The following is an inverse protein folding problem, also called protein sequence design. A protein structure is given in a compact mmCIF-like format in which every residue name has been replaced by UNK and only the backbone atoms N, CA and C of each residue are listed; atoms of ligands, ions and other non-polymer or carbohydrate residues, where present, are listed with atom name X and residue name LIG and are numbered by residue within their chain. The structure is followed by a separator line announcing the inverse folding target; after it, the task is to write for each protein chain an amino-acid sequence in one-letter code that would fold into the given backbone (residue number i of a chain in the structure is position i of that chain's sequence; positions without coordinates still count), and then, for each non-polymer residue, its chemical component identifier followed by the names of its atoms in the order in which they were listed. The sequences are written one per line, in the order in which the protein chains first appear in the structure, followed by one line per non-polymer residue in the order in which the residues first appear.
data_IF_862173406575
#
_entry.id   IF_862173406575
#
_cell.length_a   1.000
_cell.length_b   1.000
_cell.length_c   1.000
_cell.angle_alpha   90.00
_cell.angle_beta   90.00
_cell.angle_gamma   90.00
#
_symmetry.space_group_name_H-M   'P 1'
#
loop_
_entity.id
_entity.type
_entity.pdbx_description
1 polymer ?
#
# COMPACT_ATOMS: atom_id res chain seq x y z
N UNK A 1 5.17 -13.71 -4.28
CA UNK A 1 3.57 -13.26 -4.47
C UNK A 1 3.66 -12.13 -5.59
N UNK A 2 2.61 -12.38 -6.56
CA UNK A 2 2.41 -11.05 -6.49
C UNK A 2 1.82 -9.93 -6.16
N UNK A 3 2.50 -8.79 -6.42
CA UNK A 3 1.85 -7.72 -5.65
C UNK A 3 0.33 -7.52 -5.84
N UNK A 4 -0.67 -7.59 -4.87
CA UNK A 4 -1.57 -7.46 -5.11
C UNK A 4 -2.20 -5.70 -4.99
N UNK A 5 -1.55 -5.20 -5.96
CA UNK A 5 -1.88 -3.45 -5.88
C UNK A 5 -3.12 -2.52 -5.22
N UNK A 6 -4.56 -3.82 -6.13
CA UNK A 6 -6.09 -3.48 -6.02
C UNK A 6 -5.62 -3.83 -4.62
N UNK A 7 -5.74 -4.59 -4.10
CA UNK A 7 -5.47 -4.47 -2.28
C UNK A 7 -5.24 -3.81 -1.50
N UNK A 8 -3.80 -3.60 -1.77
CA UNK A 8 -3.26 -2.46 -0.71
C UNK A 8 -4.28 -1.13 -1.14
N UNK A 9 -4.40 -0.80 -2.60
CA UNK A 9 -5.28 0.62 -2.52
C UNK A 9 -6.13 0.48 -1.84
N UNK A 10 -7.12 -0.79 -1.66
CA UNK A 10 -8.03 -0.60 -0.70
C UNK A 10 -8.01 -0.77 0.38
N UNK A 11 -6.86 -1.20 0.79
CA UNK A 11 -6.77 -0.92 2.15
C UNK A 11 -6.40 0.40 2.78
N UNK A 12 -5.57 1.36 1.87
CA UNK A 12 -4.73 2.74 2.37
C UNK A 12 -6.35 3.55 1.99
N UNK A 13 -7.13 3.03 0.80
CA UNK A 13 -8.58 4.11 0.44
C UNK A 13 -9.26 4.09 2.19
N UNK A 14 -9.41 2.89 2.61
CA UNK A 14 -10.20 2.56 3.63
C UNK A 14 -10.02 3.65 4.98
N UNK A 15 -8.17 2.97 5.10
CA UNK A 15 -7.50 4.41 6.11
C UNK A 15 -7.72 5.62 6.10
N UNK A 16 -7.45 6.09 4.48
CA UNK A 16 -8.19 7.59 4.35
C UNK A 16 -9.38 7.89 4.74
N UNK A 17 -10.08 7.03 4.39
CA UNK A 17 -11.74 7.05 4.35
C UNK A 17 -12.04 7.28 6.23
N UNK A 18 -11.69 6.64 6.82
CA UNK A 18 -11.64 6.93 8.08
C UNK A 18 -11.06 7.49 8.81
N UNK A 19 -9.94 8.01 8.15
CA UNK A 19 -9.19 9.74 8.88
C UNK A 19 -10.03 10.70 8.38
N UNK A 20 -10.94 10.66 7.29
CA UNK A 20 -11.46 12.19 6.68
C UNK A 20 -12.66 12.79 7.47
N UNK A 21 -13.72 11.91 7.99
CA UNK A 21 -14.65 12.79 9.23
C UNK A 21 -13.85 13.60 10.46
N UNK A 22 -13.18 12.67 11.37
CA UNK A 22 -12.22 13.11 12.64
C UNK A 22 -11.38 13.80 11.95
N UNK A 23 -10.60 14.38 11.06
CA UNK A 23 -9.37 15.24 10.43
C UNK A 23 -10.38 16.70 10.64
N UNK A 24 -11.34 16.47 9.65
CA UNK A 24 -12.24 17.61 9.46
C UNK A 24 -12.62 18.63 10.54
N UNK A 25 -13.14 17.76 11.18
CA UNK A 25 -13.45 18.28 13.02
C UNK A 25 -12.32 18.81 13.46
N UNK A 26 -11.61 17.95 13.20
CA UNK A 26 -10.15 18.84 14.07
C UNK A 26 -9.64 20.13 13.25
N UNK A 27 -9.77 19.96 12.33
CA UNK A 27 -9.64 21.16 11.56
C UNK A 27 -9.90 22.82 11.42
N UNK A 28 -11.60 22.29 11.16
CA UNK A 28 -12.59 22.78 11.28
C UNK A 28 -12.34 23.40 13.25
N UNK A 29 -12.33 22.82 14.15
CA UNK A 29 -12.23 23.17 15.14
C UNK A 29 -10.63 24.06 15.90
N UNK A 30 -9.59 23.48 14.75
CA UNK A 30 -8.37 24.53 14.69
C UNK A 30 -8.72 25.88 14.28
N UNK A 31 -9.38 25.72 13.45
CA UNK A 31 -9.85 27.48 12.82
C UNK A 31 -10.97 28.19 13.36
N UNK A 32 -11.66 27.58 14.40
CA UNK A 32 -12.59 27.97 15.37
C UNK A 32 -11.88 28.59 16.15
N UNK A 33 -11.06 28.30 16.82
CA UNK A 33 -9.53 29.33 17.96
C UNK A 33 -9.04 29.93 17.00
N UNK A 34 -8.78 29.99 15.71
CA UNK A 34 -8.20 30.51 14.86
C UNK A 34 -9.21 31.94 14.37
N UNK A 35 -10.40 31.85 14.57
CA UNK A 35 -11.58 33.18 14.77
C UNK A 35 -11.04 33.73 15.54
N UNK A 36 -11.19 33.40 17.27
CA UNK A 36 -10.53 34.30 17.89
C UNK A 36 -9.05 35.11 17.72
N UNK A 37 -8.87 34.84 17.03
CA UNK A 37 -7.03 35.27 16.99
C UNK A 37 -7.02 36.36 15.54
N UNK A 38 -8.09 36.06 14.57
CA UNK A 38 -8.27 36.53 12.91
C UNK A 38 -9.21 37.37 12.99
N UNK A 39 -10.04 37.04 13.54
CA UNK A 39 -11.26 38.22 13.59
C UNK A 39 -12.79 37.77 12.74
N UNK A 40 -14.21 37.62 13.04
CA UNK A 40 -15.26 37.04 12.70
C UNK A 40 -15.60 37.51 11.11
N UNK A 41 -16.16 36.26 10.92
CA UNK A 41 -16.60 36.09 9.49
C UNK A 41 -15.58 35.34 8.34
N UNK A 42 -14.63 35.33 8.88
CA UNK A 42 -14.22 34.31 8.28
C UNK A 42 -14.24 32.49 8.08
N UNK A 43 -14.68 32.25 9.34
CA UNK A 43 -15.59 30.66 8.88
C UNK A 43 -17.13 30.82 7.92
N UNK A 44 -17.42 31.65 7.82
CA UNK A 44 -18.56 31.42 6.63
C UNK A 44 -18.11 31.62 5.50
N UNK A 45 -16.87 32.52 5.28
CA UNK A 45 -15.91 32.30 4.19
C UNK A 45 -15.04 31.13 3.67
N UNK A 46 -14.93 30.39 4.91
CA UNK A 46 -14.53 29.31 5.07
C UNK A 46 -15.45 27.72 4.28
N UNK A 47 -16.65 27.88 5.02
CA UNK A 47 -17.82 27.39 4.53
C UNK A 47 -18.18 27.10 3.44
N UNK A 48 -18.52 28.29 2.72
CA UNK A 48 -18.50 28.94 1.33
C UNK A 48 -17.29 28.11 0.69
N UNK A 49 -16.21 28.63 0.84
CA UNK A 49 -15.07 28.23 0.07
C UNK A 49 -15.30 26.35 0.11
N UNK A 50 -15.55 25.56 1.37
CA UNK A 50 -15.23 24.11 1.41
C UNK A 50 -16.80 23.58 0.81
N UNK A 51 -17.44 23.99 0.59
CA UNK A 51 -19.21 23.81 -0.42
C UNK A 51 -18.89 23.67 -1.78
N UNK A 52 -18.20 24.80 -1.85
CA UNK A 52 -17.73 24.63 -3.77
C UNK A 52 -16.23 24.31 -4.07
N UNK A 53 -15.41 24.38 -2.96
CA UNK A 53 -14.55 22.98 -3.46
C UNK A 53 -14.80 21.54 -3.42
N UNK A 54 -15.96 21.34 -2.86
CA UNK A 54 -16.52 20.14 -3.00
C UNK A 54 -17.46 19.64 -4.35
N UNK A 55 -18.21 20.97 -4.80
CA UNK A 55 -19.13 20.62 -5.93
C UNK A 55 -18.23 20.44 -7.31
N UNK A 56 -16.79 20.79 -7.07
CA UNK A 56 -15.64 21.05 -8.29
C UNK A 56 -15.37 19.15 -8.34
N UNK A 57 -14.62 18.54 -7.23
CA UNK A 57 -14.31 17.41 -6.66
C UNK A 57 -15.55 16.25 -6.95
N UNK A 58 -16.95 16.44 -6.27
CA UNK A 58 -18.01 15.67 -5.84
C UNK A 58 -18.97 15.82 -6.39
N UNK A 59 -20.09 15.16 -6.85
CA UNK A 59 -20.84 15.17 -7.65
C UNK A 59 -22.12 16.19 -6.34
N UNK A 60 -23.16 16.83 -6.80
CA UNK A 60 -24.03 17.41 -5.89
C UNK A 60 -24.60 16.86 -4.85
N UNK A 61 -24.60 15.52 -5.41
CA UNK A 61 -25.01 14.33 -4.35
C UNK A 61 -24.41 14.29 -3.28
N UNK A 62 -23.13 13.44 -3.66
CA UNK A 62 -21.59 13.39 -2.35
C UNK A 62 -21.85 14.90 -1.70
N UNK A 63 -21.64 16.28 -1.52
CA UNK A 63 -21.66 17.64 -1.27
C UNK A 63 -22.81 17.65 -0.22
N UNK A 64 -23.70 17.55 -1.10
CA UNK A 64 -25.14 18.14 -0.21
C UNK A 64 -25.60 16.85 1.24
N UNK A 65 -25.04 14.90 1.03
CA UNK A 65 -25.57 14.49 1.86
C UNK A 65 -23.73 14.17 2.36
N UNK A 66 -22.99 14.31 2.29
CA UNK A 66 -21.95 14.54 3.28
C UNK A 66 -21.27 15.89 3.82
N UNK A 67 -20.81 16.23 2.59
CA UNK A 67 -19.92 17.64 2.70
C UNK A 67 -20.62 18.54 4.10
N UNK A 68 -22.02 19.17 3.14
CA UNK A 68 -22.31 20.28 3.43
C UNK A 68 -23.35 19.41 5.22
N UNK A 69 -23.76 17.94 5.19
CA UNK A 69 -24.09 17.55 7.04
C UNK A 69 -22.63 17.50 8.32
N UNK A 70 -21.18 17.17 7.94
CA UNK A 70 -20.31 17.26 8.56
C UNK A 70 -20.36 18.35 9.15
N UNK A 71 -19.72 19.57 7.93
CA UNK A 71 -19.74 21.19 8.11
C UNK A 71 -20.25 21.40 8.94
N UNK A 72 -22.16 21.23 9.01
CA UNK A 72 -22.82 21.85 9.54
C UNK A 72 -23.02 21.39 11.18
N UNK A 73 -23.07 19.79 11.16
CA UNK A 73 -22.63 19.10 12.48
C UNK A 73 -21.06 19.67 13.62
N UNK A 74 -20.09 19.88 12.62
CA UNK A 74 -18.87 20.03 13.03
C UNK A 74 -19.08 22.13 13.47
N UNK A 75 -19.99 22.93 12.69
CA UNK A 75 -19.64 24.04 13.69
C UNK A 75 -20.97 24.07 14.18
N UNK A 76 -21.80 23.27 14.86
CA UNK A 76 -22.80 23.05 15.79
C UNK A 76 -22.30 22.48 16.83
N UNK A 77 -21.44 21.55 17.12
CA UNK A 77 -21.09 20.99 18.31
C UNK A 77 -19.57 21.29 18.78
N UNK A 78 -19.67 22.08 19.01
CA UNK A 78 -18.59 23.24 20.46
C UNK A 78 -17.91 22.21 21.36
N UNK A 79 -17.70 21.14 21.27
CA UNK A 79 -17.38 19.75 22.23
C UNK A 79 -15.39 19.38 22.13
N UNK A 80 -14.60 20.01 22.22
CA UNK A 80 -12.95 20.33 22.20
C UNK A 80 -12.99 19.16 23.22
N UNK A 81 -13.33 17.94 23.56
CA UNK A 81 -12.69 16.67 23.96
C UNK A 81 -13.36 15.76 22.82
N UNK A 82 -14.52 15.81 22.23
CA UNK A 82 -15.10 14.87 20.65
C UNK A 82 -13.87 14.88 19.44
N UNK A 83 -13.35 16.69 19.49
CA UNK A 83 -13.02 17.12 18.46
C UNK A 83 -11.19 16.52 18.40
N UNK A 84 -10.85 16.92 20.25
CA UNK A 84 -10.10 16.53 20.34
C UNK A 84 -9.31 14.43 19.57
N UNK A 85 -10.14 13.89 20.62
CA UNK A 85 -10.36 12.46 20.35
C UNK A 85 -10.33 12.06 19.05
N UNK A 86 -11.62 12.89 18.35
CA UNK A 86 -11.42 12.52 16.93
C UNK A 86 -9.98 12.88 16.04
N UNK A 87 -9.93 13.89 16.27
CA UNK A 87 -8.26 14.24 15.45
C UNK A 87 -7.10 13.15 15.60
N UNK A 88 -7.04 12.56 16.88
CA UNK A 88 -5.93 11.51 17.19
C UNK A 88 -6.51 10.23 16.80
N UNK A 89 -7.74 10.13 16.52
CA UNK A 89 -8.00 8.71 15.61
C UNK A 89 -7.90 8.94 14.45
N UNK A 90 -7.91 9.97 13.89
CA UNK A 90 -7.77 10.72 11.95
C UNK A 90 -6.23 10.88 12.38
N UNK A 91 -5.42 11.06 12.96
CA UNK A 91 -3.78 11.15 12.80
C UNK A 91 -3.44 9.88 13.00
N UNK A 92 -3.59 8.78 13.63
CA UNK A 92 -3.41 7.26 13.65
C UNK A 92 -3.95 6.40 12.39
N UNK A 93 -5.21 6.93 11.94
CA UNK A 93 -5.79 5.99 10.45
C UNK A 93 -5.34 6.40 9.45
N UNK A 94 -4.93 7.85 9.03
CA UNK A 94 -3.66 8.64 7.69
C UNK A 94 -2.59 8.50 7.88
N UNK A 95 -1.90 8.16 9.35
CA UNK A 95 -0.39 7.74 9.50
C UNK A 95 -0.56 6.07 9.17
N UNK A 96 -1.53 5.39 9.30
CA UNK A 96 -2.02 3.68 8.93
C UNK A 96 -1.92 3.58 7.20
N UNK A 97 -2.94 4.61 6.94
CA UNK A 97 -3.08 4.84 4.93
C UNK A 97 -1.21 4.94 4.70
N UNK A 98 -0.47 6.20 4.67
CA UNK A 98 0.67 6.03 4.86
C UNK A 98 1.80 5.45 5.09
N UNK A 99 1.75 4.47 5.97
CA UNK A 99 2.15 3.41 6.35
C UNK A 99 2.11 2.13 5.06
N UNK A 100 0.71 2.00 4.12
CA UNK A 100 0.96 0.77 3.36
C UNK A 100 1.29 1.80 2.33
N UNK A 101 1.48 3.05 1.96
CA UNK A 101 2.06 3.38 0.30
C UNK A 101 3.46 3.13 0.83
N UNK A 102 4.29 3.36 1.78
CA UNK A 102 5.30 3.63 2.38
C UNK A 102 5.76 1.77 2.11
N UNK A 103 5.51 0.96 2.99
CA UNK A 103 5.81 -0.35 3.13
C UNK A 103 5.59 -1.18 1.48
N UNK A 104 4.78 -0.28 1.17
CA UNK A 104 3.93 -1.19 -0.64
C UNK A 104 5.07 -0.68 -1.39
N UNK A 105 5.54 0.51 -1.54
CA UNK A 105 6.82 1.40 -2.54
C UNK A 105 8.11 0.09 -2.39
N UNK A 106 8.36 0.01 -0.60
CA UNK A 106 9.56 -0.32 -0.06
C UNK A 106 9.69 -1.68 -0.70
N UNK A 107 8.92 -2.50 -0.52
CA UNK A 107 8.18 -4.03 -1.45
C UNK A 107 8.33 -3.75 -3.38
N UNK A 108 8.19 -3.08 -3.19
CA UNK A 108 7.95 -3.24 -5.00
C UNK A 108 9.51 -3.20 -5.79
N UNK A 109 10.57 -2.24 -5.09
CA UNK A 109 11.68 -1.61 -5.05
C UNK A 109 12.35 -3.29 -4.46
N UNK A 110 11.78 -4.35 -3.56
CA UNK A 110 12.53 -5.55 -3.23
C UNK A 110 13.49 -5.12 -2.27
N UNK A 111 13.17 -4.09 -1.13
CA UNK A 111 14.10 -3.29 -0.26
C UNK A 111 13.16 -3.73 1.32
N UNK A 112 12.07 -4.39 1.37
CA UNK A 112 11.50 -4.60 2.55
C UNK A 112 12.16 -4.82 3.56
N UNK A 113 11.97 -4.86 4.87
CA UNK A 113 12.36 -5.24 6.03
C UNK A 113 13.89 -4.66 6.53
N UNK A 114 14.56 -3.54 5.48
CA UNK A 114 15.89 -2.54 4.89
C UNK A 114 15.44 -1.90 6.65
N UNK A 115 14.50 -1.15 6.39
CA UNK A 115 14.33 0.11 7.83
C UNK A 115 13.68 -0.25 8.77
N UNK A 116 13.12 -1.40 9.19
CA UNK A 116 12.30 -1.66 10.35
C UNK A 116 11.05 -1.47 10.81
N UNK A 117 10.35 -2.20 11.33
CA UNK A 117 9.31 -1.89 11.72
C UNK A 117 8.97 -0.09 12.29
N UNK A 118 9.04 0.36 13.11
CA UNK A 118 9.21 1.31 13.72
C UNK A 118 9.41 2.52 13.26
N UNK A 119 10.69 2.54 11.96
CA UNK A 119 11.43 3.72 11.56
C UNK A 119 10.44 3.89 10.36
N UNK A 120 9.51 3.00 9.58
CA UNK A 120 8.73 2.87 8.33
C UNK A 120 7.58 3.27 9.33
N UNK A 121 7.17 3.09 10.86
CA UNK A 121 5.76 3.69 11.05
C UNK A 121 6.02 4.61 11.47
N UNK A 122 7.38 5.65 11.81
CA UNK A 122 7.21 7.02 12.20
C UNK A 122 7.74 8.00 11.02
N UNK A 123 8.15 7.02 9.99
CA UNK A 123 8.40 8.03 8.60
C UNK A 123 6.98 8.34 7.99
N UNK A 124 6.04 7.35 8.32
CA UNK A 124 4.56 7.18 7.69
C UNK A 124 4.00 8.28 8.63
N UNK A 125 4.23 8.35 9.57
CA UNK A 125 3.64 9.69 10.72
C UNK A 125 4.04 10.56 10.00
N UNK A 126 5.12 11.32 10.49
CA UNK A 126 6.05 12.31 9.77
C UNK A 126 5.43 12.67 8.33
N UNK A 127 5.87 12.02 7.48
CA UNK A 127 4.97 12.13 6.29
C UNK A 127 3.62 12.42 6.29
N UNK A 128 2.72 11.96 6.57
CA UNK A 128 1.31 11.85 6.84
C UNK A 128 0.95 13.68 7.17
N UNK A 129 1.98 14.24 8.82
CA UNK A 129 1.50 15.82 8.99
C UNK A 129 2.51 16.44 7.97
N UNK A 130 3.20 15.83 6.93
CA UNK A 130 4.06 16.79 6.41
C UNK A 130 2.83 16.95 4.96
N UNK A 131 1.80 15.83 4.37
CA UNK A 131 0.78 15.82 3.60
C UNK A 131 -0.52 16.83 4.13
N UNK A 132 -0.61 16.65 5.29
CA UNK A 132 -1.77 17.39 6.15
C UNK A 132 -1.44 19.16 6.36
N UNK A 133 0.06 19.43 6.44
CA UNK A 133 0.40 21.05 6.21
C UNK A 133 0.50 21.33 4.89
N UNK A 134 0.74 20.77 3.82
CA UNK A 134 0.76 21.03 2.53
C UNK A 134 -0.29 20.91 2.09
N UNK A 135 -0.90 19.99 2.54
CA UNK A 135 -2.74 19.68 1.71
C UNK A 135 -3.06 21.28 2.44
N UNK A 136 -3.25 21.41 3.84
CA UNK A 136 -3.84 22.56 4.33
C UNK A 136 -3.71 23.54 3.50
N UNK A 137 -2.39 24.26 2.63
CA UNK A 137 -2.06 25.01 2.07
C UNK A 137 -2.45 24.88 0.69
N UNK A 138 -2.47 23.91 0.31
CA UNK A 138 -2.75 23.53 -1.12
C UNK A 138 -3.67 23.47 -1.79
N UNK A 139 -4.88 22.57 -0.63
CA UNK A 139 -5.97 22.53 -1.05
C UNK A 139 -6.80 23.56 -0.95
N UNK A 140 -6.59 24.47 0.21
CA UNK A 140 -7.62 26.07 -0.45
C UNK A 140 -6.88 26.87 -1.52
N UNK A 141 -5.78 26.57 -2.13
CA UNK A 141 -5.75 27.32 -3.45
C UNK A 141 -5.95 26.54 -4.09
N UNK A 142 -5.93 25.21 -4.33
CA UNK A 142 -6.72 24.40 -5.32
C UNK A 142 -7.81 24.71 -5.34
N UNK A 143 -9.01 25.16 -4.76
CA UNK A 143 -10.31 25.37 -4.27
C UNK A 143 -11.05 26.76 -4.97
N UNK A 144 -9.94 27.67 -4.11
CA UNK A 144 -10.26 28.81 -4.39
C UNK A 144 -9.88 29.34 -5.63
N UNK A 145 -9.09 28.99 -6.40
CA UNK A 145 -9.28 29.27 -7.95
C UNK A 145 -8.28 30.20 -8.07
N UNK A 146 -8.05 31.16 -9.25
CA UNK A 146 -6.89 31.91 -9.51
C UNK A 146 -7.41 33.18 -8.80
N UNK A 147 -8.82 33.22 -8.73
CA UNK A 147 -9.26 34.76 -8.52
C UNK A 147 -9.17 34.71 -7.11
N UNK A 148 -9.03 33.85 -5.87
CA UNK A 148 -8.10 34.29 -4.70
C UNK A 148 -6.85 34.62 -4.34
N UNK A 149 -6.09 34.33 -5.82
CA UNK A 149 -4.87 34.28 -5.34
C UNK A 149 -4.34 36.29 -6.23
N UNK A 150 -5.38 36.42 -6.93
CA UNK A 150 -5.68 37.54 -8.07
C UNK A 150 -6.27 38.56 -7.19
N UNK A 151 -6.41 38.44 -5.91
CA UNK A 151 -7.06 38.90 -4.75
C UNK A 151 -5.77 39.63 -3.76
N UNK A 152 -4.90 38.73 -3.90
CA UNK A 152 -3.76 39.08 -3.26
C UNK A 152 -2.69 39.90 -3.85
N UNK A 153 -2.84 39.83 -4.62
CA UNK A 153 -1.76 40.41 -5.83
C UNK A 153 -2.41 40.91 -7.02
N UNK A 154 -3.29 42.12 -6.92
CA UNK A 154 -4.43 42.78 -8.32
C UNK A 154 -3.27 42.95 -9.60
N UNK A 155 -1.93 43.27 -9.26
CA UNK A 155 -1.14 43.57 -10.57
C UNK A 155 -0.76 42.30 -11.23
N UNK A 156 -1.03 41.33 -10.97
CA UNK A 156 -0.75 39.96 -11.84
C UNK A 156 -1.69 39.37 -12.20
N UNK A 157 -2.53 39.73 -12.18
CA UNK A 157 -4.19 39.01 -12.70
C UNK A 157 -3.82 37.77 -13.88
N UNK A 158 -3.12 38.27 -15.16
CA UNK A 158 -3.34 37.42 -16.61
C UNK A 158 -1.75 36.58 -16.22
N UNK A 159 -0.79 37.08 -15.18
CA UNK A 159 0.67 35.96 -14.59
C UNK A 159 0.02 34.99 -13.44
N UNK A 160 -1.20 35.12 -12.54
CA UNK A 160 -1.79 34.24 -11.71
C UNK A 160 -2.67 33.24 -12.33
N UNK A 161 -3.32 33.69 -13.42
CA UNK A 161 -4.05 32.24 -14.33
C UNK A 161 -3.23 31.63 -15.19
N UNK A 162 -2.18 31.95 -15.97
CA UNK A 162 -1.61 30.95 -16.57
C UNK A 162 -0.24 30.39 -15.69
N UNK A 163 0.23 30.94 -14.38
CA UNK A 163 1.17 30.06 -13.48
C UNK A 163 0.16 29.49 -12.92
N UNK A 164 -1.07 29.48 -12.18
CA UNK A 164 -1.50 28.32 -11.37
C UNK A 164 -1.55 26.96 -11.60
N UNK A 165 -2.28 26.48 -12.99
CA UNK A 165 -2.32 25.33 -13.43
C UNK A 165 -0.96 24.64 -13.40
N UNK A 166 -0.01 25.15 -14.05
CA UNK A 166 1.29 24.96 -13.84
C UNK A 166 2.07 24.78 -12.69
N UNK A 167 1.81 25.63 -11.70
CA UNK A 167 2.26 25.54 -10.12
C UNK A 167 1.96 24.40 -9.36
N UNK A 168 -0.24 24.31 -9.92
CA UNK A 168 -0.23 23.03 -8.87
C UNK A 168 0.31 22.17 -9.60
N UNK A 169 0.29 21.94 -10.92
CA UNK A 169 1.05 20.36 -11.80
C UNK A 169 2.48 20.17 -11.07
N UNK A 170 3.23 21.07 -10.90
CA UNK A 170 4.78 20.80 -10.23
C UNK A 170 4.15 20.24 -9.03
N UNK A 171 3.79 21.27 -8.16
CA UNK A 171 3.40 20.40 -7.10
C UNK A 171 3.03 19.22 -6.56
N UNK A 172 2.13 18.76 -7.17
CA UNK A 172 1.76 17.82 -7.32
C UNK A 172 2.71 16.40 -7.71
N UNK A 173 3.39 16.80 -9.16
CA UNK A 173 4.57 15.83 -9.44
C UNK A 173 5.56 16.34 -7.99
N UNK A 174 6.05 16.87 -7.67
CA UNK A 174 7.20 16.84 -7.03
C UNK A 174 6.31 16.15 -5.37
N UNK A 175 5.27 16.70 -5.30
CA UNK A 175 4.60 15.46 -3.73
C UNK A 175 4.69 14.26 -4.30
N UNK A 176 4.24 13.53 -4.87
CA UNK A 176 4.48 11.96 -5.75
C UNK A 176 5.35 11.54 -5.43
N UNK A 177 6.46 12.71 -6.37
CA UNK A 177 8.03 12.01 -6.05
C UNK A 177 8.85 11.83 -4.92
N UNK A 178 8.03 13.03 -4.46
CA UNK A 178 9.35 13.01 -2.75
C UNK A 178 8.09 11.78 -1.61
N UNK A 179 6.97 11.43 -2.26
CA UNK A 179 6.13 10.26 -1.48
C UNK A 179 6.85 8.92 -2.16
N UNK A 180 7.52 8.91 -2.88
CA UNK A 180 7.82 7.58 -3.56
C UNK A 180 9.79 7.59 -3.45
N UNK A 181 10.26 8.66 -3.72
CA UNK A 181 11.78 8.39 -3.43
C UNK A 181 11.98 8.52 -1.38
N UNK A 182 11.21 9.50 -0.89
CA UNK A 182 11.34 9.17 0.22
C UNK A 182 10.52 7.95 0.97
N UNK A 183 9.93 6.97 0.60
CA UNK A 183 9.22 5.21 0.58
C UNK A 183 10.65 4.96 0.66
N UNK A 184 11.46 4.83 -0.29
CA UNK A 184 12.61 3.99 -0.72
C UNK A 184 13.91 4.50 0.33
N UNK A 185 14.58 3.25 1.16
CA UNK A 185 15.43 3.32 1.94
C UNK A 185 16.53 3.27 1.44
N UNK A 186 16.93 4.13 0.17
CA UNK A 186 18.44 4.41 0.04
C UNK A 186 18.26 5.51 -0.86
N UNK A 187 19.72 6.21 -0.87
CA UNK A 187 19.78 7.15 -1.66
C UNK A 187 20.09 7.20 -3.32
N UNK A 188 18.96 7.13 -4.23
CA UNK A 188 19.40 7.39 -5.34
C UNK A 188 18.94 8.76 -5.89
N UNK A 189 19.30 9.36 -7.18
CA UNK A 189 18.50 10.86 -7.59
C UNK A 189 17.06 10.89 -7.44
N UNK A 190 16.23 11.81 -7.27
CA UNK A 190 14.90 12.28 -7.06
C UNK A 190 14.55 12.04 -8.34
N UNK A 191 14.92 12.99 -9.28
CA UNK A 191 14.95 12.46 -10.42
C UNK A 191 14.42 11.26 -11.29
N UNK A 192 14.58 10.42 -10.58
CA UNK A 192 14.83 8.63 -11.56
C UNK A 192 13.27 8.39 -11.09
N UNK A 193 12.45 9.34 -9.79
CA UNK A 193 11.29 8.69 -9.45
C UNK A 193 10.23 9.64 -10.03
N UNK A 194 10.52 10.61 -10.64
CA UNK A 194 9.59 11.72 -11.67
C UNK A 194 8.35 10.63 -12.37
N UNK A 195 9.07 9.92 -13.62
CA UNK A 195 8.28 9.01 -14.09
C UNK A 195 7.42 8.42 -13.80
N UNK A 196 7.02 7.86 -13.24
CA UNK A 196 5.99 7.11 -12.14
C UNK A 196 5.12 8.46 -11.54
N UNK A 197 5.84 9.50 -10.93
CA UNK A 197 4.69 10.55 -10.50
C UNK A 197 3.80 10.92 -12.01
N UNK A 198 4.52 10.91 -13.07
CA UNK A 198 3.59 11.46 -14.30
C UNK A 198 2.82 10.53 -14.62
N UNK A 199 3.15 8.91 -14.78
CA UNK A 199 2.04 7.91 -14.64
C UNK A 199 1.41 7.68 -14.12
N UNK A 200 1.00 7.97 -12.41
CA UNK A 200 0.34 7.82 -11.36
C UNK A 200 -0.63 9.21 -11.28
N UNK A 201 -0.05 10.36 -11.82
CA UNK A 201 -0.87 11.34 -12.33
C UNK A 201 -2.02 11.47 -13.61
N UNK A 202 -1.23 10.57 -14.16
CA UNK A 202 -2.08 10.53 -15.42
C UNK A 202 -3.01 9.44 -15.31
N UNK A 203 -2.58 8.23 -14.78
CA UNK A 203 -4.17 7.62 -14.39
C UNK A 203 -5.12 8.14 -13.38
N UNK A 204 -4.65 8.42 -12.46
CA UNK A 204 -5.88 9.54 -11.77
C UNK A 204 -6.83 10.13 -12.02
N UNK A 205 -5.92 11.79 -13.00
CA UNK A 205 -6.98 11.85 -14.05
C UNK A 205 -7.73 10.79 -14.48
N UNK A 206 -7.07 9.93 -15.45
CA UNK A 206 -7.65 9.11 -16.64
C UNK A 206 -8.91 8.09 -15.55
N UNK A 207 -8.34 7.68 -14.40
CA UNK A 207 -9.76 6.99 -13.56
C UNK A 207 -10.69 7.71 -12.48
N UNK A 208 -10.37 8.95 -12.35
CA UNK A 208 -11.07 10.07 -12.17
C UNK A 208 -12.11 10.38 -13.07
N UNK A 209 -12.18 10.57 -14.50
CA UNK A 209 -12.90 11.15 -15.47
C UNK A 209 -13.58 9.38 -15.19
N UNK A 210 -13.22 8.55 -15.54
CA UNK A 210 -14.06 7.35 -15.65
C UNK A 210 -14.66 7.23 -14.57
N UNK A 211 -14.55 7.42 -13.20
CA UNK A 211 -15.11 7.10 -12.21
C UNK A 211 -16.50 8.46 -11.91
N UNK A 212 -16.14 8.95 -12.22
CA UNK A 212 -16.98 9.97 -12.85
C UNK A 212 -18.39 9.59 -13.71
N UNK A 213 -17.92 9.03 -14.70
CA UNK A 213 -18.70 8.62 -15.95
C UNK A 213 -19.65 7.51 -15.10
N UNK A 214 -19.28 6.58 -14.32
CA UNK A 214 -19.72 5.64 -13.74
C UNK A 214 -20.81 6.12 -12.46
N UNK A 215 -20.23 7.30 -11.64
CA UNK A 215 -21.19 7.88 -10.40
C UNK A 215 -22.02 8.35 -10.91
N UNK A 216 -22.21 9.06 -12.47
CA UNK A 216 -23.53 10.30 -12.64
C UNK A 216 -24.38 8.95 -13.50
N UNK A 217 -24.04 7.57 -14.09
CA UNK A 217 -24.51 6.95 -14.84
C UNK A 217 -25.55 6.30 -13.25
N UNK A 218 -24.70 5.32 -12.33
CA UNK A 218 -24.79 4.57 -11.73
C UNK A 218 -26.17 5.34 -10.07
N UNK A 219 -25.32 6.39 -9.53
CA UNK A 219 -25.46 6.91 -8.73
C UNK A 219 -26.22 8.43 -8.41
N UNK A 220 -26.40 9.06 -9.59
CA UNK A 220 -27.48 10.18 -9.75
C UNK A 220 -29.21 10.09 -9.82
N UNK A 221 -29.47 8.98 -9.86
CA UNK A 221 -30.97 8.22 -9.82
C UNK A 221 -30.86 7.91 -8.45
N UNK A 222 -32.50 7.26 -8.41
CA UNK A 222 -33.23 6.40 -7.21
C UNK A 222 -32.37 5.43 -7.00
N UNK A 223 -30.83 5.56 -6.07
CA UNK A 223 -30.56 4.61 -6.12
C UNK A 223 -30.94 3.67 -4.54
N UNK A 224 -30.88 2.45 -4.61
CA UNK A 224 -30.68 1.41 -3.90
C UNK A 224 -30.30 1.53 -2.48
N UNK A 225 -29.09 2.18 -2.88
CA UNK A 225 -28.11 2.83 -1.47
C UNK A 225 -28.09 3.91 -0.67
N UNK A 226 -29.52 4.43 -0.91
CA UNK A 226 -29.52 5.77 -0.42
C UNK A 226 -28.50 6.63 -0.19
N UNK A 227 -28.57 6.61 1.45
CA UNK A 227 -27.94 7.32 1.87
C UNK A 227 -25.73 6.74 2.25
N UNK A 228 -25.77 5.63 1.78
CA UNK A 228 -24.47 4.76 1.44
C UNK A 228 -23.93 5.26 -0.10
N UNK A 229 -24.67 5.65 -0.73
CA UNK A 229 -24.09 6.18 -2.03
C UNK A 229 -22.61 7.43 -2.17
N UNK A 230 -23.10 8.52 -1.33
CA UNK A 230 -22.30 9.14 -1.22
C UNK A 230 -20.79 8.44 -0.63
N UNK A 231 -21.07 8.26 0.88
CA UNK A 231 -19.27 7.27 1.37
C UNK A 231 -18.95 6.45 0.81
N UNK A 232 -19.74 6.02 -0.40
CA UNK A 232 -18.99 4.85 -1.73
C UNK A 232 -18.51 5.30 -2.56
N UNK A 233 -19.38 6.46 -3.10
CA UNK A 233 -18.37 7.11 -4.03
C UNK A 233 -17.14 7.84 -3.73
N UNK A 234 -17.38 8.34 -2.27
CA UNK A 234 -15.85 8.93 -1.95
C UNK A 234 -14.62 7.78 -1.38
N UNK A 235 -15.18 6.33 -1.37
CA UNK A 235 -14.16 5.34 -1.02
C UNK A 235 -13.79 4.78 -2.12
N UNK A 236 -14.61 4.92 -3.44
CA UNK A 236 -14.06 4.76 -4.93
C UNK A 236 -13.29 5.75 -5.78
N UNK A 237 -13.22 6.51 -5.32
CA UNK A 237 -12.16 8.15 -5.49
C UNK A 237 -10.97 7.99 -4.65
N UNK A 238 -11.18 7.88 -3.84
CA UNK A 238 -9.52 7.61 -2.95
C UNK A 238 -9.00 6.50 -3.52
N UNK A 239 -9.84 5.34 -3.91
CA UNK A 239 -9.46 3.79 -4.22
C UNK A 239 -8.99 4.16 -5.09
N UNK A 240 -9.17 4.81 -6.34
CA UNK A 240 -8.89 4.97 -7.78
C UNK A 240 -7.47 5.79 -7.59
N UNK A 241 -7.40 6.68 -6.71
CA UNK A 241 -6.23 7.49 -6.56
C UNK A 241 -4.98 6.97 -5.85
N UNK A 242 -5.64 5.88 -4.62
CA UNK A 242 -4.52 4.82 -4.39
C UNK A 242 -3.79 3.97 -5.28
N UNK A 243 -4.23 3.54 -5.97
CA UNK A 243 -4.35 2.75 -7.15
C UNK A 243 -3.34 3.09 -8.22
N UNK A 244 -3.95 4.59 -8.60
CA UNK A 244 -2.88 5.27 -9.30
C UNK A 244 -1.65 5.71 -8.92
N UNK A 245 -1.70 6.13 -7.53
CA UNK A 245 -0.28 6.42 -6.59
C UNK A 245 1.05 4.99 -6.65
N UNK A 246 -0.17 3.76 -6.93
CA UNK A 246 0.81 2.87 -6.00
C UNK A 246 1.23 2.13 -7.66
N UNK A 247 0.59 1.96 -8.73
CA UNK A 247 0.74 1.77 -10.50
C UNK A 247 2.22 2.69 -10.67
N UNK A 248 2.36 4.17 -10.59
CA UNK A 248 3.05 4.77 -10.70
C UNK A 248 4.57 4.34 -10.02
N UNK A 249 4.35 3.95 -8.41
CA UNK A 249 4.90 3.54 -7.91
C UNK A 249 5.84 2.20 -8.79
N UNK A 250 4.93 1.24 -8.96
CA UNK A 250 5.07 0.15 -9.59
C UNK A 250 6.22 0.29 -11.32
N UNK A 251 5.52 1.38 -11.83
CA UNK A 251 6.57 1.51 -12.91
C UNK A 251 8.03 2.50 -12.55
N UNK A 252 8.64 3.14 -11.64
CA UNK A 252 9.48 3.29 -11.33
C UNK A 252 10.30 1.96 -10.69
N UNK A 253 9.45 1.44 -9.51
CA UNK A 253 10.31 0.14 -9.61
C UNK A 253 10.31 -0.85 -10.46
N UNK A 254 9.71 -1.23 -11.29
CA UNK A 254 10.48 -1.82 -12.69
C UNK A 254 11.23 -0.89 -13.41
N UNK A 255 11.35 0.47 -13.35
CA UNK A 255 12.13 1.26 -14.16
C UNK A 255 13.52 0.70 -13.30
N UNK A 256 13.88 0.91 -12.15
CA UNK A 256 15.06 0.43 -11.58
C UNK A 256 15.47 -1.27 -11.21
N UNK A 257 14.57 -1.87 -11.97
CA UNK A 257 14.27 -3.62 -12.25
C UNK A 257 15.67 -3.43 -13.70
N UNK A 258 15.35 -2.75 -14.43
CA UNK A 258 16.08 -2.69 -15.97
C UNK A 258 17.33 -1.53 -15.76
N UNK A 259 17.02 -0.75 -15.20
CA UNK A 259 18.21 0.06 -15.40
C UNK A 259 18.49 0.56 -13.32
N UNK A 260 19.32 -0.07 -12.92
CA UNK A 260 19.50 -0.02 -11.32
C UNK A 260 20.11 0.96 -11.14
N UNK A 261 19.61 2.27 -10.18
CA UNK A 261 20.95 2.82 -9.35
C UNK A 261 22.03 2.20 -8.59
N UNK A 262 22.99 2.39 -8.46
CA UNK A 262 24.31 1.97 -7.84
C UNK A 262 23.75 1.99 -6.13
N UNK A 263 22.92 2.33 -5.59
CA UNK A 263 22.70 2.30 -4.44
C UNK A 263 21.39 0.88 -4.06
N UNK A 264 20.61 1.04 -5.57
CA UNK A 264 19.16 0.22 -5.30
C UNK A 264 20.12 -0.92 -5.33
N UNK A 265 21.04 -1.08 -6.58
CA UNK A 265 21.59 -2.49 -6.75
C UNK A 265 22.90 -3.22 -5.70
N UNK A 266 23.45 -2.43 -4.88
CA UNK A 266 24.10 -2.59 -3.78
C UNK A 266 23.29 -3.29 -2.86
N UNK A 267 22.28 -2.23 -2.55
CA UNK A 267 21.14 -2.60 -1.49
C UNK A 267 20.19 -3.84 -1.99
N UNK A 268 19.79 -3.87 -2.76
CA UNK A 268 19.32 -5.47 -3.26
C UNK A 268 20.36 -6.90 -3.21
N UNK A 269 21.48 -6.70 -3.48
CA UNK A 269 22.70 -7.56 -3.27
C UNK A 269 23.14 -7.80 -1.84
N UNK A 270 23.03 -6.73 -1.16
CA UNK A 270 22.92 -7.11 0.21
C UNK A 270 22.00 -7.73 1.31
N UNK A 271 20.93 -7.32 0.78
CA UNK A 271 19.76 -8.16 1.09
C UNK A 271 19.37 -9.49 0.38
N UNK A 272 20.03 -9.91 -0.33
CA UNK A 272 19.91 -11.31 -1.19
C UNK A 272 20.75 -12.25 -0.08
N UNK A 273 22.06 -11.32 0.25
CA UNK A 273 23.08 -12.30 0.84
C UNK A 273 22.45 -12.29 2.46
N UNK A 274 21.77 -11.25 2.76
CA UNK A 274 20.84 -11.58 4.29
C UNK A 274 20.12 -13.24 4.25
N UNK A 275 19.06 -12.79 3.33
CA UNK A 275 18.32 -14.11 2.93
C UNK A 275 18.47 -14.78 2.70
N UNK A 276 19.60 -15.12 2.34
CA UNK A 276 20.49 -16.64 1.42
C UNK A 276 21.21 -17.11 2.91
N UNK A 277 21.53 -16.57 3.98
CA UNK A 277 22.10 -17.04 5.29
C UNK A 277 21.03 -17.15 6.14
N UNK A 278 20.01 -16.26 6.11
CA UNK A 278 18.92 -16.32 6.99
C UNK A 278 18.20 -18.11 6.84
N UNK A 279 18.25 -18.28 5.23
CA UNK A 279 17.66 -19.46 4.63
C UNK A 279 18.64 -20.90 5.04
N UNK A 280 19.60 -20.35 4.76
CA UNK A 280 20.96 -21.40 5.33
C UNK A 280 21.05 -22.42 7.58
N UNK A 281 20.39 -20.94 7.90
CA UNK A 281 20.20 -21.02 9.28
C UNK A 281 18.97 -21.92 9.61
N UNK A 282 17.79 -21.58 8.61
CA UNK A 282 16.53 -22.30 8.97
C UNK A 282 16.70 -23.86 8.56
N UNK A 283 17.15 -23.99 7.41
CA UNK A 283 17.50 -25.12 7.08
C UNK A 283 18.53 -25.94 7.93
N UNK A 284 19.78 -25.45 8.37
CA UNK A 284 20.33 -26.10 9.26
C UNK A 284 19.46 -26.73 10.97
N UNK A 285 19.09 -25.50 11.46
CA UNK A 285 18.08 -26.10 12.36
C UNK A 285 17.08 -26.78 12.25
N UNK A 286 16.02 -26.95 10.79
CA UNK A 286 15.60 -27.92 10.53
C UNK A 286 16.09 -29.09 10.58
N UNK A 287 17.69 -29.24 10.32
CA UNK A 287 18.39 -30.81 10.00
C UNK A 287 18.33 -31.47 11.52
N UNK A 288 18.99 -30.38 12.00
CA UNK A 288 19.43 -30.58 13.80
C UNK A 288 18.47 -31.00 14.32
N UNK A 289 17.16 -30.40 13.95
CA UNK A 289 15.94 -31.40 14.89
C UNK A 289 15.04 -32.45 14.68
N UNK A 290 15.06 -32.62 13.14
CA UNK A 290 15.11 -34.30 12.57
C UNK A 290 15.85 -35.09 13.12
N UNK A 291 17.30 -34.79 13.37
CA UNK A 291 18.36 -35.72 14.19
C UNK A 291 18.22 -35.55 15.53
N UNK A 292 17.50 -35.21 16.19
CA UNK A 292 17.64 -35.36 17.62
C UNK A 292 15.71 -36.05 17.80
N UNK A 293 15.21 -36.01 17.08
CA UNK A 293 13.83 -36.94 16.98
C UNK A 293 14.19 -38.50 16.05
N UNK A 294 15.28 -38.58 15.46
CA UNK A 294 15.91 -39.87 15.38
C UNK A 294 16.39 -40.80 15.50
N UNK A 295 16.70 -40.29 17.16
CA UNK A 295 17.57 -41.36 18.13
C UNK A 295 16.83 -42.02 18.32
N UNK A 296 16.64 -43.68 18.28
CA UNK A 296 15.77 -44.14 18.68
C UNK A 296 16.51 -45.39 20.19
N UNK A 297 15.76 -44.79 21.08
CA UNK A 297 15.57 -45.20 22.55
C UNK A 297 16.28 -46.46 22.87
N UNK A 298 17.93 -47.04 22.44
CA UNK A 298 17.98 -48.59 23.14
C UNK A 298 18.36 -48.21 23.95
N UNK A 299 17.43 -48.25 25.48
CA UNK A 299 17.35 -48.74 26.29
C UNK A 299 17.03 -49.74 26.41
N UNK A 300 17.34 -50.95 27.04
CA UNK A 300 17.27 -52.59 27.14
C UNK A 300 16.28 -52.50 28.43
N UNK A 301 14.93 -53.49 27.66
CA UNK A 301 14.46 -53.71 29.05
C UNK A 301 14.45 -55.62 28.76
N UNK A 302 15.09 -55.81 30.04
CA UNK A 302 15.72 -57.70 30.02
C UNK A 302 14.14 -58.28 30.27
N UNK A 303 14.06 -58.92 29.69
CA UNK A 303 13.12 -59.56 30.11
C UNK A 303 12.58 -60.57 31.51
N UNK A 304 12.27 -60.26 32.57
CA UNK A 304 11.83 -61.46 33.95
C UNK A 304 10.22 -61.44 33.64
N UNK A 305 10.54 -62.81 33.26
CA UNK A 305 9.32 -63.77 33.55
C UNK A 305 9.27 -63.94 35.14
N UNK A 306 7.47 -63.61 35.69
CA UNK A 306 7.19 -64.07 37.37
C UNK A 306 5.75 -64.40 36.85
N UNK A 307 5.23 -65.14 37.48
CA UNK A 307 3.85 -66.14 37.07
C UNK A 307 2.86 -66.14 38.76
N UNK A 308 2.26 -65.52 38.75
CA UNK A 308 1.09 -65.90 39.71
C UNK A 308 -0.40 -64.77 39.58
N UNK A 309 -0.93 -65.67 39.61
CA UNK A 309 -2.57 -65.57 39.58
C UNK A 309 -3.52 -65.65 41.39
N UNK A 310 -4.47 -65.30 41.35
CA UNK A 310 -5.46 -64.17 40.89
C UNK A 310 -6.54 -63.48 42.13
N UNK A 311 -6.93 -62.76 41.48
CA UNK A 311 -8.74 -62.18 42.15
C UNK A 311 -8.75 -61.63 43.78
N UNK A 312 -10.11 -60.93 43.64
CA UNK A 312 -10.45 -60.13 43.22
C UNK A 312 -10.82 -58.96 44.17
N UNK A 313 -11.29 -57.73 43.69
CA UNK A 313 -12.79 -56.57 44.20
C UNK A 313 -12.83 -55.48 42.92
N UNK A 314 -13.83 -55.31 42.94
CA UNK A 314 -14.89 -53.82 42.69
C UNK A 314 -15.41 -53.72 43.80
N UNK A 315 -16.31 -52.64 43.30
CA UNK A 315 -16.13 -51.14 42.75
C UNK A 315 -15.67 -50.01 43.62
N UNK A 316 -16.09 -48.74 43.04
CA UNK A 316 -17.36 -48.28 41.94
C UNK A 316 -16.95 -46.93 41.22
N UNK A 317 -17.14 -46.52 40.63
CA UNK A 317 -17.55 -44.99 39.76
C UNK A 317 -17.02 -43.94 40.45
N UNK A 318 -16.23 -43.00 39.31
CA UNK A 318 -17.01 -41.59 39.06
C UNK A 318 -16.50 -41.06 37.59
N UNK A 319 -16.65 -39.85 36.56
CA UNK A 319 -16.56 -39.74 35.74
C UNK A 319 -15.41 -38.27 35.85
N UNK A 320 -14.88 -38.29 34.72
CA UNK A 320 -15.64 -37.08 33.93
C UNK A 320 -14.13 -36.44 32.40
N UNK A 321 -14.33 -36.59 31.24
CA UNK A 321 -14.29 -35.62 30.49
C UNK A 321 -12.63 -35.89 30.21
N UNK A 322 -12.73 -36.38 29.25
CA UNK A 322 -11.32 -36.29 27.96
C UNK A 322 -12.24 -35.79 26.78
N UNK A 323 -11.61 -34.23 26.63
CA UNK A 323 -12.31 -33.75 26.11
C UNK A 323 -12.37 -34.37 24.13
N UNK A 324 -13.29 -34.90 24.00
CA UNK A 324 -13.72 -35.89 22.62
C UNK A 324 -14.08 -34.28 21.38
N UNK A 325 -13.05 -34.47 19.85
CA UNK A 325 -13.08 -33.66 19.10
C UNK A 325 -14.59 -33.48 18.46
N UNK A 326 -15.54 -32.66 18.11
CA UNK A 326 -16.92 -32.46 17.27
C UNK A 326 -17.26 -32.88 16.22
N UNK A 327 -17.99 -34.04 16.09
CA UNK A 327 -17.95 -35.17 14.79
C UNK A 327 -18.68 -34.34 13.63
N UNK A 328 -18.53 -32.98 13.49
CA UNK A 328 -19.52 -32.52 12.49
C UNK A 328 -18.69 -32.64 10.94
N UNK A 329 -17.40 -32.79 11.11
CA UNK A 329 -16.61 -32.80 9.81
C UNK A 329 -15.12 -33.36 9.95
N UNK A 330 -15.67 -34.88 9.44
CA UNK A 330 -14.28 -35.66 9.52
C UNK A 330 -13.34 -35.50 8.26
N UNK A 331 -13.43 -35.26 7.34
CA UNK A 331 -13.10 -34.45 6.28
C UNK A 331 -12.08 -33.61 6.13
N UNK A 332 -11.94 -32.86 7.42
CA UNK A 332 -11.43 -32.15 7.63
C UNK A 332 -10.17 -32.44 8.47
N UNK A 333 -9.83 -33.55 9.22
CA UNK A 333 -8.55 -33.79 9.63
C UNK A 333 -8.04 -35.83 9.36
N UNK A 334 -9.07 -35.77 8.19
CA UNK A 334 -8.20 -36.97 7.61
C UNK A 334 -6.87 -36.51 6.83
N UNK A 335 -5.48 -36.85 7.65
CA UNK A 335 -4.40 -36.88 6.47
C UNK A 335 -5.05 -37.25 5.12
N UNK A 336 -4.65 -36.32 4.18
CA UNK A 336 -4.44 -36.47 3.10
C UNK A 336 -3.64 -37.46 2.48
N UNK A 337 -3.99 -38.04 2.00
CA UNK A 337 -3.25 -39.48 1.15
C UNK A 337 -1.88 -39.21 0.07
N UNK A 338 -1.00 -39.26 0.91
CA UNK A 338 0.70 -39.10 0.19
C UNK A 338 0.37 -39.39 -1.04
N UNK A 339 0.26 -38.02 -2.13
CA UNK A 339 0.84 -38.09 -3.40
C UNK A 339 2.03 -37.73 -3.92
N UNK A 340 2.60 -39.29 -4.15
CA UNK A 340 4.08 -39.02 -4.74
C UNK A 340 3.94 -38.17 -5.88
N UNK A 341 5.46 -37.09 -6.03
CA UNK A 341 5.34 -36.15 -6.96
C UNK A 341 5.80 -37.04 -8.28
N UNK A 342 5.01 -36.82 -9.44
CA UNK A 342 5.49 -37.32 -10.56
C UNK A 342 6.94 -37.47 -10.96
N UNK A 343 7.37 -38.90 -11.23
CA UNK A 343 8.83 -38.78 -11.92
C UNK A 343 9.26 -37.61 -12.40
N UNK A 344 10.42 -37.08 -12.20
CA UNK A 344 10.73 -36.04 -12.81
C UNK A 344 11.72 -36.66 -13.87
N UNK A 345 11.81 -36.89 -15.00
CA UNK A 345 12.67 -37.36 -16.38
C UNK A 345 14.04 -36.82 -16.01
N UNK A 346 14.80 -37.74 -15.49
CA UNK A 346 16.31 -37.74 -15.16
C UNK A 346 17.50 -36.54 -16.29
N UNK A 347 17.35 -35.41 -15.88
CA UNK A 347 17.81 -34.60 -16.42
C UNK A 347 18.85 -35.41 -16.96
N UNK A 348 19.56 -34.81 -18.77
CA UNK A 348 20.50 -35.99 -19.73
C UNK A 348 21.65 -35.20 -19.29
N UNK A 349 22.24 -36.23 -18.54
CA UNK A 349 24.06 -35.49 -18.44
C UNK A 349 24.76 -34.12 -18.45
N UNK A 350 25.65 -33.34 -18.07
CA UNK A 350 26.39 -32.11 -18.47
C UNK A 350 27.36 -32.34 -19.24
N UNK A 351 27.34 -33.69 -20.70
CA UNK A 351 28.28 -33.22 -21.28
C UNK A 351 27.87 -32.82 -23.31
N UNK A 352 27.75 -31.63 -23.30
CA UNK A 352 26.89 -31.37 -24.35
C UNK A 352 27.40 -30.10 -24.98
N UNK A 353 27.02 -29.01 -23.80
CA UNK A 353 26.87 -27.94 -23.94
C UNK A 353 28.41 -27.09 -24.67
N UNK A 354 29.21 -27.17 -24.96
CA UNK A 354 30.29 -26.61 -25.15
C UNK A 354 30.60 -26.50 -26.85
N UNK A 355 29.64 -27.31 -27.48
CA UNK A 355 29.73 -27.28 -28.86
C UNK A 355 29.01 -26.63 -29.94
N UNK A 356 27.80 -26.34 -29.15
CA UNK A 356 26.94 -25.22 -29.74
C UNK A 356 27.13 -23.73 -29.59
N UNK A 357 27.81 -22.99 -29.05
CA UNK A 357 28.73 -21.57 -28.97
C UNK A 357 29.68 -21.67 -30.23
N UNK A 358 29.81 -22.45 -30.03
CA UNK A 358 31.39 -22.42 -31.65
C UNK A 358 30.43 -22.51 -32.86
N UNK A 359 29.25 -22.86 -33.16
CA UNK A 359 28.43 -22.88 -34.19
C UNK A 359 28.30 -21.39 -34.79
N UNK A 360 27.21 -20.77 -33.97
CA UNK A 360 27.18 -19.34 -33.65
C UNK A 360 27.86 -18.30 -33.99
N UNK A 361 28.78 -18.00 -33.63
CA UNK A 361 30.04 -17.70 -33.37
C UNK A 361 30.93 -17.65 -35.18
N UNK A 362 30.71 -18.89 -35.39
CA UNK A 362 31.52 -18.69 -36.71
C UNK A 362 29.98 -18.68 -37.96
N UNK A 363 29.04 -18.76 -37.71
CA UNK A 363 27.86 -17.77 -38.73
C UNK A 363 27.91 -16.46 -38.65
N UNK A 364 28.21 -16.10 -37.53
CA UNK A 364 28.08 -13.91 -37.24
C UNK A 364 29.38 -13.90 -38.27
N UNK A 365 30.39 -14.38 -37.96
CA UNK A 365 31.94 -13.96 -38.53
C UNK A 365 31.97 -14.13 -40.07
N UNK A 366 31.60 -14.93 -40.64
CA UNK A 366 31.31 -15.23 -42.08
C UNK A 366 30.26 -14.18 -42.74
N UNK A 367 29.38 -13.17 -42.17
CA UNK A 367 28.78 -12.24 -42.56
C UNK A 367 29.33 -10.83 -42.74
N UNK A 368 30.17 -10.88 -41.40
CA UNK A 368 30.91 -9.49 -41.29
C UNK A 368 32.13 -9.49 -42.20
N UNK A 369 32.43 -10.67 -42.73
CA UNK A 369 33.67 -10.51 -43.76
C UNK A 369 33.26 -10.73 -45.21
N UNK A 370 31.96 -11.24 -45.38
CA UNK A 370 31.66 -11.57 -46.87
C UNK A 370 30.97 -10.43 -47.71
N UNK A 371 30.70 -9.22 -47.24
CA UNK A 371 29.62 -8.26 -47.65
C UNK A 371 30.78 -7.54 -48.23
N UNK A 372 31.65 -7.60 -49.40
CA UNK A 372 32.22 -6.38 -49.94
C UNK A 372 32.90 -6.56 -51.13
N UNK A 373 32.05 -7.04 -52.28
CA UNK A 373 32.65 -7.03 -53.81
C UNK A 373 31.42 -7.29 -54.34
N UNK A 374 30.60 -6.39 -55.41
CA UNK A 374 29.96 -6.25 -56.78
C UNK A 374 29.63 -5.04 -56.81
N UNK A 375 29.86 -4.35 -57.83
CA UNK A 375 29.72 -3.34 -58.01
C UNK A 375 28.99 -3.90 -60.02
N UNK A 376 27.69 -3.14 -59.99
CA UNK A 376 27.01 -2.92 -61.15
C UNK A 376 25.95 -1.98 -61.55
#
# INVERSE_FOLDING_TARGET
MEYRVTGLAAEAAFFVLLSLPPLLLGLVGALGYLEAVIGAGTIDHIRRNILTASATVLSVKGVNQLVRPLVDYVFRVGRPDVISAGFLIALWSGSRALNVFVDTITIMYGLEGRRGIVRTRLLSFVLYIVALLVGAVVLPLLVAGPEAVIGLVPHSAGVVDALYWPVVLVLSIAFLTTLYHVSVPVRSPWVEDVPGALVALFMWVLGSFLLRIYLTHTMEGPTIYGSLAAPVAVLLWIGVSAFAVLVGAAVNAAADRVWPSLATAAARAERARARAQEAAELVARAASAEEDHGAPDGSSREAEEDEADPDPERPDEDDDALAVAPAEYPERWAPAPFRAPPAVPARPGRRGRVGLRRRVARRVWRWAVGGGRARG
#
